data_IF_367860861782
#
_entry.id   IF_367860861782
#
_cell.length_a   1.000
_cell.length_b   1.000
_cell.length_c   1.000
_cell.angle_alpha   90.00
_cell.angle_beta   90.00
_cell.angle_gamma   90.00
#
_symmetry.space_group_name_H-M   'P 1'
#
loop_
_entity.id
_entity.type
_entity.pdbx_description
1 polymer ?
#
# COMPACT_ATOMS: atom_id res chain seq x y z
N UNK A 1 24.03 27.16 32.16
CA UNK A 1 23.19 26.60 31.92
C UNK A 1 23.03 25.48 31.13
N UNK A 2 22.62 24.16 31.67
CA UNK A 2 22.37 22.62 30.61
C UNK A 2 21.98 23.20 29.09
N UNK A 3 22.41 22.74 27.56
CA UNK A 3 21.35 22.64 26.61
C UNK A 3 20.16 21.71 26.84
N UNK A 4 19.38 21.88 26.76
CA UNK A 4 18.67 20.69 26.67
C UNK A 4 18.45 20.12 25.02
N UNK A 5 19.16 19.03 25.04
CA UNK A 5 19.12 17.88 24.09
C UNK A 5 17.28 18.09 23.52
N UNK A 6 17.31 18.86 22.97
CA UNK A 6 15.97 18.56 22.02
C UNK A 6 15.71 17.45 21.17
N UNK A 7 14.94 16.49 21.56
CA UNK A 7 14.86 15.53 20.71
C UNK A 7 14.53 15.79 19.27
N UNK A 8 15.29 15.59 18.10
CA UNK A 8 14.86 16.48 16.87
C UNK A 8 13.34 15.17 16.83
N UNK A 9 12.09 16.04 16.26
CA UNK A 9 10.34 15.61 16.42
C UNK A 9 10.57 14.37 15.65
N UNK A 10 10.27 13.02 15.63
CA UNK A 10 10.06 11.89 15.42
C UNK A 10 9.58 12.10 13.76
N UNK A 11 10.53 11.99 13.20
CA UNK A 11 10.32 12.48 11.71
C UNK A 11 9.57 11.04 11.28
N UNK A 12 8.12 10.66 10.99
CA UNK A 12 7.41 9.81 10.48
C UNK A 12 7.80 9.63 9.39
N UNK A 13 8.55 8.23 8.92
CA UNK A 13 9.17 8.04 8.15
C UNK A 13 8.28 8.17 6.71
N UNK A 14 8.44 8.99 5.93
CA UNK A 14 7.89 9.49 4.64
C UNK A 14 7.54 8.30 3.59
N UNK A 15 6.69 7.60 2.90
CA UNK A 15 6.49 6.65 1.78
C UNK A 15 8.39 7.10 0.78
N UNK A 16 8.45 6.13 0.20
CA UNK A 16 9.64 6.70 -0.87
C UNK A 16 8.83 7.24 -2.20
N UNK A 17 9.76 7.47 -2.78
CA UNK A 17 9.21 7.65 -4.75
C UNK A 17 8.90 6.65 -5.04
N UNK A 18 8.98 5.58 -5.07
CA UNK A 18 8.66 3.79 -5.33
C UNK A 18 7.34 3.59 -4.78
N UNK A 19 7.52 4.08 -3.70
CA UNK A 19 6.00 3.52 -2.89
C UNK A 19 4.13 4.95 -3.28
N UNK A 20 5.26 6.11 -3.50
CA UNK A 20 4.47 6.76 -3.93
C UNK A 20 4.19 6.57 -5.44
N UNK A 21 4.82 6.19 -6.37
CA UNK A 21 4.41 5.34 -7.58
C UNK A 21 3.81 4.59 -8.11
N UNK A 22 3.54 3.46 -7.12
CA UNK A 22 3.06 2.07 -7.01
C UNK A 22 1.55 2.72 -6.38
N UNK A 23 1.36 3.45 -5.34
CA UNK A 23 -0.10 3.93 -5.08
C UNK A 23 -1.00 5.16 -6.38
N UNK A 24 -0.09 5.44 -7.07
CA UNK A 24 -0.61 5.93 -8.48
C UNK A 24 -0.90 5.54 -9.16
N UNK A 25 -0.03 3.86 -9.79
CA UNK A 25 -0.51 3.25 -10.61
C UNK A 25 -1.71 2.48 -10.12
N UNK A 26 -1.59 2.51 -8.52
CA UNK A 26 -2.93 1.55 -7.69
C UNK A 26 -4.50 2.27 -7.96
N UNK A 27 -4.19 3.36 -7.82
CA UNK A 27 -5.38 4.82 -8.32
C UNK A 27 -5.54 4.25 -9.38
N UNK A 28 -4.32 4.20 -10.34
CA UNK A 28 -4.85 4.14 -12.12
C UNK A 28 -5.96 2.89 -12.51
N UNK A 29 -5.31 2.15 -12.15
CA UNK A 29 -5.77 0.63 -12.17
C UNK A 29 -7.58 0.85 -11.50
N UNK A 30 -7.45 1.07 -10.12
CA UNK A 30 -8.78 0.94 -9.69
C UNK A 30 -9.70 2.14 -10.62
N UNK A 31 -9.34 3.21 -10.91
CA UNK A 31 -10.00 4.14 -12.00
C UNK A 31 -10.45 3.33 -13.14
N UNK A 32 -9.63 2.59 -13.50
CA UNK A 32 -10.03 1.77 -14.58
C UNK A 32 -10.78 0.72 -14.61
N UNK A 33 -10.81 0.57 -13.52
CA UNK A 33 -11.89 -1.02 -12.74
C UNK A 33 -12.95 -0.33 -12.53
N UNK A 34 -13.07 0.51 -11.82
CA UNK A 34 -14.45 1.12 -12.05
C UNK A 34 -15.05 1.64 -13.14
N UNK A 35 -14.18 2.08 -13.95
CA UNK A 35 -15.43 2.97 -15.36
C UNK A 35 -15.89 1.33 -16.30
N UNK A 36 -14.90 0.66 -16.06
CA UNK A 36 -15.10 -0.71 -16.96
C UNK A 36 -15.61 -2.16 -16.38
N UNK A 37 -15.38 -1.52 -15.03
CA UNK A 37 -16.35 -2.79 -14.31
C UNK A 37 -17.12 -2.42 -13.33
N UNK A 38 -16.93 -1.32 -12.86
CA UNK A 38 -17.70 -1.02 -11.62
C UNK A 38 -19.07 -0.23 -12.39
N UNK A 39 -18.88 0.91 -13.20
CA UNK A 39 -20.15 1.25 -13.93
C UNK A 39 -20.98 0.39 -14.60
N UNK A 40 -20.87 -0.61 -15.10
CA UNK A 40 -21.50 -1.73 -15.79
C UNK A 40 -22.58 -2.46 -14.33
N UNK A 41 -21.87 -2.74 -13.53
CA UNK A 41 -22.25 -3.87 -12.47
C UNK A 41 -23.11 -3.35 -11.79
N UNK A 42 -23.13 -1.39 -11.33
CA UNK A 42 -24.00 -0.66 -10.78
C UNK A 42 -25.10 -0.47 -11.17
N UNK A 43 -24.95 -0.60 -13.02
CA UNK A 43 -26.35 -0.24 -13.65
C UNK A 43 -27.15 -1.98 -13.27
N UNK A 44 -26.28 -2.77 -13.57
CA UNK A 44 -27.13 -4.14 -13.60
C UNK A 44 -27.63 -4.42 -12.00
N UNK A 45 -26.83 -4.01 -10.86
CA UNK A 45 -27.27 -4.17 -9.72
C UNK A 45 -27.09 -3.39 -8.89
N UNK A 46 -27.76 -2.30 -8.63
CA UNK A 46 -27.42 -1.31 -7.68
C UNK A 46 -27.01 -1.60 -6.29
N UNK A 47 -28.14 -2.29 -5.75
CA UNK A 47 -27.26 -2.53 -4.06
C UNK A 47 -26.00 -3.49 -4.14
N UNK A 48 -25.21 -3.87 -5.24
CA UNK A 48 -23.87 -4.38 -4.79
C UNK A 48 -22.66 -2.88 -4.74
N UNK A 49 -23.11 -1.58 -4.96
CA UNK A 49 -22.55 -0.72 -4.67
C UNK A 49 -22.30 -0.37 -3.02
N UNK A 50 -23.40 -0.88 -2.50
CA UNK A 50 -22.70 -1.07 -0.86
C UNK A 50 -21.62 -2.29 -0.49
N UNK A 51 -21.50 -2.98 -1.21
CA UNK A 51 -19.99 -3.84 -1.12
C UNK A 51 -19.17 -3.38 -1.81
N UNK A 52 -19.19 -2.55 -2.86
CA UNK A 52 -18.01 -1.88 -3.12
C UNK A 52 -17.35 -0.38 -2.50
N UNK A 53 -17.95 -0.26 -1.34
CA UNK A 53 -18.08 0.98 -0.49
C UNK A 53 -16.19 0.54 0.11
N UNK A 54 -15.73 -0.47 0.56
CA UNK A 54 -14.63 -0.87 1.04
C UNK A 54 -13.53 -0.55 -0.26
N UNK A 55 -13.59 -1.01 -0.81
CA UNK A 55 -12.90 -0.66 -2.37
C UNK A 55 -12.52 1.01 -2.77
N UNK A 56 -14.20 1.58 -2.78
CA UNK A 56 -13.99 3.10 -2.87
C UNK A 56 -13.20 3.78 -1.37
N UNK A 57 -13.34 3.22 -0.08
CA UNK A 57 -12.84 4.22 0.89
C UNK A 57 -10.81 3.64 0.58
N UNK A 58 -10.52 2.84 -0.07
CA UNK A 58 -9.32 2.03 -0.39
C UNK A 58 -8.70 2.95 -1.17
N UNK A 59 -9.44 3.29 -2.09
CA UNK A 59 -9.01 4.13 -3.64
C UNK A 59 -8.80 5.39 -3.40
N UNK A 60 -9.36 6.19 -2.06
CA UNK A 60 -8.94 7.42 -1.72
C UNK A 60 -7.60 7.28 -0.75
N UNK A 61 -7.54 6.38 0.00
CA UNK A 61 -6.45 6.00 0.87
C UNK A 61 -5.46 5.96 -0.25
N UNK A 62 -5.35 5.69 -1.24
CA UNK A 62 -3.89 5.17 -2.22
C UNK A 62 -4.23 6.62 -3.03
N UNK A 63 -5.10 7.54 -3.01
CA UNK A 63 -4.25 8.79 -3.13
C UNK A 63 -3.85 9.63 -2.46
N UNK A 64 -4.22 9.55 -1.30
CA UNK A 64 -3.43 9.71 -0.17
C UNK A 64 -2.05 9.34 -0.03
N UNK A 65 -1.79 8.23 -0.28
CA UNK A 65 -0.63 7.90 -0.38
C UNK A 65 0.88 7.84 -1.37
N UNK A 66 -0.49 8.61 -3.03
CA UNK A 66 -0.03 8.75 -3.98
C UNK A 66 0.70 10.24 -3.67
N UNK A 67 0.23 11.07 -3.22
CA UNK A 67 0.57 12.78 -2.77
C UNK A 67 1.63 12.59 -1.76
N UNK A 68 1.83 11.29 -1.30
CA UNK A 68 3.02 11.45 -0.16
C UNK A 68 2.49 11.40 1.06
N UNK A 69 1.22 11.95 1.33
CA UNK A 69 1.09 12.48 2.77
C UNK A 69 1.13 11.36 4.25
N UNK A 70 1.28 10.39 3.73
CA UNK A 70 1.10 9.19 4.87
C UNK A 70 3.08 8.89 5.01
N UNK A 71 2.47 7.93 6.61
CA UNK A 71 3.84 7.66 6.95
C UNK A 71 3.65 6.02 6.49
N UNK A 72 4.92 5.13 7.19
CA UNK A 72 5.07 3.97 6.30
C UNK A 72 3.86 2.94 6.69
N UNK A 73 3.89 2.89 8.11
CA UNK A 73 2.90 2.26 8.95
C UNK A 73 1.86 2.15 8.27
N UNK A 74 0.75 3.44 8.08
CA UNK A 74 -0.06 3.76 7.36
C UNK A 74 0.00 2.90 5.93
N UNK A 75 1.02 2.93 5.32
CA UNK A 75 0.86 2.51 3.91
C UNK A 75 1.30 1.21 4.03
N UNK A 76 1.34 0.31 4.86
CA UNK A 76 1.74 -1.12 4.99
C UNK A 76 0.18 -1.46 5.55
N UNK A 77 -0.44 -0.52 6.51
CA UNK A 77 -2.03 -1.09 7.03
C UNK A 77 -2.93 -1.09 5.62
N UNK A 78 -2.93 0.07 4.40
CA UNK A 78 -3.88 0.11 3.52
C UNK A 78 -2.98 -0.70 2.38
N UNK A 79 -1.85 -1.10 2.41
CA UNK A 79 -1.37 -2.19 1.32
C UNK A 79 -2.32 -3.87 1.58
N UNK A 80 -2.49 -3.77 3.22
CA UNK A 80 -2.55 -5.34 3.67
C UNK A 80 -4.10 -5.05 3.35
N UNK A 81 -5.05 -4.01 3.55
CA UNK A 81 -6.56 -3.87 3.59
C UNK A 81 -6.79 -4.19 1.95
N UNK A 82 -6.08 -3.58 1.09
CA UNK A 82 -6.10 -3.61 -0.35
C UNK A 82 -5.76 -5.21 -0.67
N UNK A 83 -4.79 -5.84 -0.13
CA UNK A 83 -4.66 -7.54 -0.56
C UNK A 83 -6.01 -7.63 -0.08
N UNK A 84 -6.46 -8.18 1.18
CA UNK A 84 -8.11 -8.27 1.52
C UNK A 84 -9.21 -8.26 0.50
N UNK A 85 -9.10 -6.75 0.58
CA UNK A 85 -10.11 -6.16 -0.44
C UNK A 85 -10.41 -7.15 -2.26
N UNK A 86 -8.89 -7.15 -2.67
CA UNK A 86 -8.81 -8.14 -3.97
C UNK A 86 -9.12 -9.07 -4.04
N UNK A 87 -8.41 -9.86 -2.84
CA UNK A 87 -9.08 -11.60 -2.60
C UNK A 87 -10.28 -11.52 -2.00
N UNK A 88 -11.28 -10.71 -1.78
CA UNK A 88 -12.85 -10.67 -1.30
C UNK A 88 -13.18 -10.15 -2.71
N UNK A 89 -13.03 -9.39 -3.84
CA UNK A 89 -13.39 -9.30 -4.92
C UNK A 89 -12.84 -10.40 -5.89
N UNK A 90 -11.99 -10.78 -5.67
CA UNK A 90 -11.77 -12.60 -6.33
C UNK A 90 -13.10 -13.77 -5.95
N UNK A 91 -13.06 -13.64 -4.31
CA UNK A 91 -14.09 -14.75 -4.21
C UNK A 91 -15.81 -14.11 -4.34
N UNK A 92 -15.90 -13.11 -4.75
CA UNK A 92 -17.38 -12.45 -4.94
C UNK A 92 -18.05 -12.91 -6.44
N UNK A 93 -16.53 -12.74 -7.27
CA UNK A 93 -16.44 -12.88 -8.50
C UNK A 93 -16.86 -14.18 -9.30
N UNK A 94 -16.61 -15.35 -8.42
CA UNK A 94 -16.92 -16.56 -8.53
C UNK A 94 -18.09 -16.82 -8.51
N UNK A 95 -19.09 -16.47 -8.09
CA UNK A 95 -20.90 -16.17 -7.28
C UNK A 95 -21.77 -15.57 -8.25
N UNK A 96 -20.75 -15.02 -9.06
CA UNK A 96 -21.33 -14.23 -10.10
C UNK A 96 -21.48 -14.59 -11.47
N UNK A 97 -23.10 -15.53 -12.07
CA UNK A 97 -23.66 -15.80 -12.75
C UNK A 97 -23.56 -14.79 -14.27
N UNK A 98 -22.57 -15.56 -15.14
CA UNK A 98 -22.65 -14.98 -16.78
C UNK A 98 -21.59 -13.85 -17.20
N UNK A 99 -20.62 -13.45 -16.77
CA UNK A 99 -19.81 -12.44 -16.98
C UNK A 99 -19.00 -13.16 -18.79
N UNK A 100 -19.47 -11.80 -19.59
CA UNK A 100 -18.60 -12.51 -21.03
C UNK A 100 -17.02 -12.10 -21.07
N UNK A 101 -16.80 -12.88 -22.03
CA UNK A 101 -15.62 -13.35 -21.95
C UNK A 101 -14.54 -12.53 -21.92
N UNK A 102 -14.89 -11.52 -22.52
CA UNK A 102 -13.92 -9.98 -22.58
C UNK A 102 -13.92 -9.27 -21.30
N UNK A 103 -14.86 -9.33 -20.31
CA UNK A 103 -14.92 -8.94 -18.98
C UNK A 103 -14.36 -9.92 -17.87
N UNK A 104 -14.44 -10.97 -18.56
CA UNK A 104 -13.31 -12.15 -17.67
C UNK A 104 -12.00 -11.70 -18.21
N UNK A 105 -11.29 -11.74 -18.91
CA UNK A 105 -9.91 -11.39 -19.49
C UNK A 105 -9.65 -9.92 -18.53
N UNK A 106 -10.30 -9.04 -18.96
CA UNK A 106 -10.39 -7.80 -18.28
C UNK A 106 -10.20 -7.57 -16.89
N UNK A 107 -10.83 -8.43 -15.90
CA UNK A 107 -10.85 -8.58 -14.59
C UNK A 107 -9.23 -9.50 -14.31
N UNK A 108 -9.21 -10.62 -14.96
CA UNK A 108 -8.22 -11.79 -14.52
C UNK A 108 -6.74 -10.62 -14.74
N UNK A 109 -6.75 -9.86 -16.04
CA UNK A 109 -5.95 -8.57 -16.03
C UNK A 109 -5.66 -7.43 -14.59
N UNK A 110 -6.74 -6.94 -14.40
CA UNK A 110 -6.77 -5.81 -13.51
C UNK A 110 -6.57 -6.74 -12.06
N UNK A 111 -6.59 -8.09 -11.71
CA UNK A 111 -6.16 -8.84 -10.54
C UNK A 111 -4.73 -8.81 -10.62
N UNK A 112 -4.41 -9.65 -11.83
CA UNK A 112 -2.88 -9.75 -11.68
C UNK A 112 -2.31 -8.77 -11.97
N UNK A 113 -2.59 -7.39 -12.13
CA UNK A 113 -2.10 -5.75 -12.15
C UNK A 113 -2.20 -5.39 -10.76
N UNK A 114 -3.29 -5.64 -10.11
CA UNK A 114 -3.21 -4.91 -8.32
C UNK A 114 -2.53 -6.25 -7.34
N UNK A 115 -2.73 -7.21 -7.78
CA UNK A 115 -1.84 -8.34 -6.90
C UNK A 115 0.03 -8.12 -7.20
N UNK A 116 0.27 -7.53 -8.00
CA UNK A 116 1.37 -7.55 -8.46
C UNK A 116 2.04 -6.17 -7.93
N UNK A 117 1.31 -5.21 -8.22
CA UNK A 117 1.36 -3.69 -7.55
C UNK A 117 1.36 -3.94 -6.27
N UNK A 118 0.36 -4.24 -5.13
CA UNK A 118 0.67 -4.69 -3.66
C UNK A 118 1.74 -5.35 -3.46
N UNK A 119 2.03 -6.73 -4.18
CA UNK A 119 3.61 -7.68 -3.65
C UNK A 119 4.40 -6.57 -3.82
N UNK A 120 4.18 -5.88 -4.85
CA UNK A 120 6.36 -4.80 -5.35
C UNK A 120 6.04 -3.91 -4.07
N UNK A 121 5.05 -3.19 -3.45
CA UNK A 121 4.81 -2.20 -2.19
C UNK A 121 4.85 -2.71 -1.54
N UNK A 122 4.36 -3.95 -0.69
CA UNK A 122 4.86 -4.89 0.15
C UNK A 122 6.26 -5.17 0.57
N UNK A 123 6.81 -5.74 -0.71
CA UNK A 123 8.22 -6.10 -0.88
C UNK A 123 8.96 -4.69 -0.63
N UNK A 124 8.81 -3.55 -1.28
CA UNK A 124 9.26 -2.92 -0.59
C UNK A 124 9.72 -1.79 0.42
N UNK A 125 8.20 -2.13 0.85
CA UNK A 125 8.16 -1.97 2.61
C UNK A 125 8.91 -2.51 3.44
N UNK A 126 8.79 -3.62 3.38
CA UNK A 126 9.65 -4.65 3.76
C UNK A 126 11.31 -4.72 4.04
N UNK A 127 11.63 -4.37 2.64
CA UNK A 127 13.21 -4.22 2.59
C UNK A 127 13.87 -3.14 2.65
N UNK A 128 13.09 -2.32 2.58
CA UNK A 128 13.33 -0.77 3.91
C UNK A 128 13.12 -1.18 5.24
N UNK A 129 12.66 -1.62 5.70
CA UNK A 129 12.28 -2.35 6.85
C UNK A 129 13.35 -2.33 7.69
N UNK A 130 14.03 -3.64 6.65
CA UNK A 130 15.42 -4.86 7.00
C UNK A 130 16.49 -4.02 6.88
N UNK A 131 16.90 -3.40 5.88
CA UNK A 131 17.90 -2.84 5.45
C UNK A 131 17.92 -1.32 6.64
N UNK A 132 17.10 -0.56 7.12
CA UNK A 132 17.29 -0.17 8.30
C UNK A 132 17.52 -0.70 9.69
N UNK A 133 16.86 -1.77 9.96
CA UNK A 133 17.33 -2.22 11.07
C UNK A 133 18.53 -3.09 11.33
N UNK A 134 19.15 -3.28 9.68
CA UNK A 134 20.59 -3.53 9.88
C UNK A 134 21.27 -2.35 9.87
N UNK A 135 21.08 -1.13 9.53
CA UNK A 135 21.62 -0.18 9.56
C UNK A 135 21.84 0.44 11.12
N UNK A 136 20.64 0.30 12.14
CA UNK A 136 20.62 0.45 13.44
C UNK A 136 21.14 0.04 13.99
N UNK A 137 21.67 -1.38 13.72
CA UNK A 137 22.17 -2.24 14.68
C UNK A 137 23.54 -1.87 14.69
N UNK A 138 24.11 -2.12 12.97
CA UNK A 138 25.35 -1.45 13.47
C UNK A 138 26.22 -0.08 13.82
N UNK A 139 25.26 0.78 13.54
CA UNK A 139 25.32 2.68 14.48
C UNK A 139 25.13 2.09 16.11
N UNK A 140 25.25 0.73 16.81
CA UNK A 140 24.70 0.94 17.62
C UNK A 140 26.13 0.51 18.34
N UNK A 141 26.69 -0.42 17.38
CA UNK A 141 27.97 -1.39 17.44
C UNK A 141 29.01 -0.47 17.36
N UNK A 142 29.09 0.77 16.52
CA UNK A 142 30.42 1.32 16.06
C UNK A 142 30.23 2.67 17.26
N UNK A 143 28.88 3.16 17.99
CA UNK A 143 28.70 3.58 19.28
C UNK A 143 30.00 3.09 20.01
N UNK A 144 28.98 1.64 20.41
CA UNK A 144 29.56 0.73 21.71
C UNK A 144 30.65 0.83 21.65
N UNK A 145 31.47 0.91 20.54
CA UNK A 145 33.17 0.43 19.91
C UNK A 145 33.56 1.74 20.36
N UNK A 146 33.12 2.92 20.22
CA UNK A 146 34.01 4.27 20.15
C UNK A 146 34.19 4.63 21.55
N UNK A 147 32.65 4.63 22.38
CA UNK A 147 32.47 4.29 23.71
C UNK A 147 33.55 3.68 24.47
N UNK A 148 33.89 2.36 24.53
CA UNK A 148 34.75 1.56 24.92
C UNK A 148 36.31 1.99 24.37
N UNK A 149 36.28 2.63 23.60
CA UNK A 149 37.71 3.50 23.37
C UNK A 149 38.34 4.50 24.21
N UNK A 150 37.65 5.46 24.23
CA UNK A 150 37.63 6.58 24.90
C UNK A 150 37.56 6.37 26.43
N UNK A 151 37.06 5.23 27.42
CA UNK A 151 37.56 4.85 28.36
C UNK A 151 39.09 4.36 28.90
N UNK A 152 39.62 3.97 27.85
CA UNK A 152 40.86 3.74 27.92
C UNK A 152 42.23 4.60 27.61
#
# INVERSE_FOLDING_TARGET
MPASHLHPPSVIPKLSRLGRFLAGAQVLKETLSIIFLGLPLVKAAPLVLLSALPGVALYLLHWHLALGRAGRIFAAAIWGFTLLDELWGLFLFQELDSPTRAQIRMLHWSYFLGLGIILLALGELAWRWQRNRLRARRNVYHQALLTARQRR
#
